data_IF_952932492475
#
_entry.id   IF_952932492475
#
_cell.length_a   1.000
_cell.length_b   1.000
_cell.length_c   1.000
_cell.angle_alpha   90.00
_cell.angle_beta   90.00
_cell.angle_gamma   90.00
#
_symmetry.space_group_name_H-M   'P 1'
#
loop_
_entity.id
_entity.type
_entity.pdbx_description
1 polymer ?
#
# COMPACT_ATOMS: atom_id res chain seq x y z
N UNK A 1 -27.37 14.21 -16.38
CA UNK A 1 -28.15 13.71 -15.62
C UNK A 1 -28.58 13.74 -14.52
N UNK A 2 -30.28 13.65 -14.15
CA UNK A 2 -30.13 15.14 -13.10
C UNK A 2 -29.80 14.22 -11.69
N UNK A 3 -29.12 14.89 -10.83
CA UNK A 3 -28.79 15.07 -9.52
C UNK A 3 -29.76 14.79 -8.81
N UNK A 4 -30.20 14.06 -7.90
CA UNK A 4 -31.31 14.19 -7.06
C UNK A 4 -31.29 13.73 -5.93
N UNK A 5 -31.25 14.56 -4.83
CA UNK A 5 -31.66 14.37 -4.00
C UNK A 5 -32.69 13.35 -2.87
N UNK A 6 -32.59 12.69 -2.13
CA UNK A 6 -33.62 12.01 -1.53
C UNK A 6 -34.20 12.77 -0.13
N UNK A 7 -35.31 12.74 -0.25
CA UNK A 7 -36.28 13.12 1.30
C UNK A 7 -36.91 11.54 1.89
N UNK A 8 -35.91 11.72 3.08
CA UNK A 8 -36.03 10.52 4.01
C UNK A 8 -37.08 11.15 5.42
N UNK A 9 -36.91 12.11 5.66
CA UNK A 9 -37.37 12.14 6.78
C UNK A 9 -37.87 13.65 7.27
N UNK A 10 -38.27 14.41 7.90
CA UNK A 10 -38.59 15.16 8.48
C UNK A 10 -37.05 15.97 8.75
N UNK A 11 -36.37 14.75 9.47
CA UNK A 11 -34.76 15.29 9.85
C UNK A 11 -33.94 14.40 9.16
N UNK A 12 -34.25 13.91 7.77
CA UNK A 12 -33.06 13.81 7.37
C UNK A 12 -33.00 13.32 5.74
N UNK A 13 -32.44 14.01 4.94
CA UNK A 13 -32.42 14.14 3.86
C UNK A 13 -30.72 13.48 3.09
N UNK A 14 -30.76 13.18 1.88
CA UNK A 14 -29.46 12.45 1.26
C UNK A 14 -29.74 13.37 -0.23
N UNK A 15 -28.16 13.97 -0.17
CA UNK A 15 -27.66 14.72 -1.41
C UNK A 15 -26.47 13.66 -1.70
N UNK A 16 -26.38 13.78 -3.12
CA UNK A 16 -24.97 13.83 -3.81
C UNK A 16 -24.39 15.12 -4.37
N UNK A 17 -23.07 14.98 -3.59
CA UNK A 17 -22.55 16.21 -3.59
C UNK A 17 -22.38 16.30 -5.12
N UNK A 18 -21.94 18.08 -5.58
CA UNK A 18 -21.50 18.12 -7.03
C UNK A 18 -20.05 18.03 -6.88
N UNK A 19 -19.55 18.20 -8.31
CA UNK A 19 -18.30 18.48 -8.82
C UNK A 19 -18.25 19.70 -8.15
N UNK A 20 -16.90 20.08 -7.50
CA UNK A 20 -16.26 21.23 -6.71
C UNK A 20 -14.63 21.03 -7.07
N UNK A 21 -13.82 22.37 -6.75
CA UNK A 21 -12.84 22.69 -6.59
C UNK A 21 -12.30 21.93 -4.76
N UNK A 22 -10.92 21.57 -4.76
CA UNK A 22 -10.41 21.69 -3.10
C UNK A 22 -11.06 22.39 -2.38
N UNK A 23 -11.43 22.27 -0.92
CA UNK A 23 -12.27 23.17 0.09
C UNK A 23 -12.95 23.21 0.86
N UNK A 24 -13.16 23.98 1.67
CA UNK A 24 -14.45 24.09 2.05
C UNK A 24 -15.71 24.87 1.65
N UNK A 25 -16.64 24.35 2.24
CA UNK A 25 -17.96 24.97 1.31
C UNK A 25 -18.94 24.88 2.66
N UNK A 26 -20.02 25.92 2.42
CA UNK A 26 -20.96 25.94 3.41
C UNK A 26 -22.39 24.64 3.11
N UNK A 27 -22.87 24.01 3.77
CA UNK A 27 -24.07 23.79 3.32
C UNK A 27 -25.07 23.67 3.52
N UNK A 28 -26.36 23.65 2.70
CA UNK A 28 -27.79 24.69 3.43
C UNK A 28 -28.84 23.80 2.47
N UNK A 29 -29.84 23.74 2.63
CA UNK A 29 -31.23 22.91 2.71
C UNK A 29 -31.92 23.75 3.04
N UNK A 30 -33.00 23.92 1.37
CA UNK A 30 -33.98 24.52 1.56
C UNK A 30 -35.16 24.00 0.76
N UNK A 31 -36.52 23.79 1.45
CA UNK A 31 -37.99 23.34 1.25
C UNK A 31 -38.59 23.93 -0.23
N UNK A 32 -38.10 24.75 -0.70
CA UNK A 32 -38.42 25.38 -1.95
C UNK A 32 -37.72 25.60 -3.15
N UNK A 33 -36.57 25.35 -2.77
CA UNK A 33 -35.18 25.77 -3.86
C UNK A 33 -35.40 27.33 -4.01
N UNK A 34 -35.72 28.04 -3.03
CA UNK A 34 -35.61 30.23 -3.09
C UNK A 34 -34.89 30.16 -1.79
N UNK A 35 -35.69 29.59 -0.26
CA UNK A 35 -35.21 30.11 0.30
C UNK A 35 -34.10 28.97 1.33
N UNK A 36 -33.39 29.27 1.75
CA UNK A 36 -32.27 28.52 2.36
C UNK A 36 -32.04 28.73 4.07
N UNK A 37 -31.74 28.13 4.46
CA UNK A 37 -31.78 28.01 5.87
C UNK A 37 -30.49 28.74 6.29
N UNK A 38 -29.63 29.44 6.79
CA UNK A 38 -28.90 30.07 7.65
C UNK A 38 -27.76 28.06 8.00
N UNK A 39 -26.62 28.54 7.92
CA UNK A 39 -26.07 27.14 8.15
C UNK A 39 -24.32 27.03 8.21
N UNK A 40 -24.12 27.09 9.63
CA UNK A 40 -22.50 26.79 9.61
C UNK A 40 -21.79 25.40 9.49
N UNK A 41 -22.65 24.80 8.96
CA UNK A 41 -21.92 23.30 8.69
C UNK A 41 -21.01 23.20 7.10
N UNK A 42 -20.18 22.76 7.47
CA UNK A 42 -19.09 22.65 5.71
C UNK A 42 -18.72 21.47 5.82
N UNK A 43 -18.43 21.34 4.42
CA UNK A 43 -18.28 19.93 3.67
C UNK A 43 -16.58 20.44 3.19
N UNK A 44 -15.88 19.61 3.24
CA UNK A 44 -14.66 19.68 2.68
C UNK A 44 -14.83 19.07 1.59
N UNK A 45 -14.46 19.64 0.28
CA UNK A 45 -13.90 19.10 -1.06
C UNK A 45 -12.52 18.79 -0.97
N UNK A 46 -11.48 17.54 -1.06
CA UNK A 46 -10.47 17.23 -0.93
C UNK A 46 -9.81 16.63 -2.88
N UNK A 47 -8.66 17.03 -3.01
CA UNK A 47 -8.25 16.54 -4.42
C UNK A 47 -7.78 14.68 -4.25
N UNK A 48 -8.44 13.92 -5.85
CA UNK A 48 -8.22 13.13 -5.69
C UNK A 48 -6.54 12.95 -4.94
N UNK A 49 -6.44 11.54 -4.27
CA UNK A 49 -5.40 10.54 -3.94
C UNK A 49 -5.18 10.06 -4.95
N UNK A 50 -3.65 9.78 -4.85
CA UNK A 50 -3.04 9.32 -6.42
C UNK A 50 -1.76 8.09 -5.56
N UNK A 51 -1.78 6.99 -5.78
CA UNK A 51 -0.28 6.44 -5.81
C UNK A 51 1.00 6.51 -6.38
N UNK A 52 1.79 7.25 -6.31
CA UNK A 52 2.86 7.13 -6.89
C UNK A 52 3.86 5.95 -6.93
N UNK A 53 4.46 5.58 -5.83
CA UNK A 53 5.06 4.17 -5.51
C UNK A 53 5.24 3.80 -4.34
N UNK A 54 5.65 2.55 -4.23
CA UNK A 54 5.80 1.63 -2.88
C UNK A 54 7.22 1.05 -2.53
N UNK A 55 7.62 1.40 -1.00
CA UNK A 55 9.04 1.16 -0.86
C UNK A 55 9.33 0.70 0.60
N UNK A 56 9.70 -0.42 0.75
CA UNK A 56 10.25 -1.37 -0.37
C UNK A 56 9.31 -2.50 -1.28
N UNK A 57 9.86 -2.52 -2.78
CA UNK A 57 9.06 -3.04 -3.20
C UNK A 57 8.73 -5.20 -3.30
N UNK A 58 9.47 -5.22 -2.52
CA UNK A 58 9.96 -6.70 -1.53
C UNK A 58 10.32 -6.30 0.03
N UNK A 59 9.66 -7.08 0.64
CA UNK A 59 9.60 -7.26 1.90
C UNK A 59 9.10 -8.84 2.50
N UNK A 60 9.63 -9.21 3.76
CA UNK A 60 9.31 -10.96 4.81
C UNK A 60 7.83 -11.06 4.21
N UNK A 61 7.42 -12.26 4.23
CA UNK A 61 6.32 -12.96 4.32
C UNK A 61 5.62 -12.69 5.47
N UNK A 62 6.09 -12.42 6.71
CA UNK A 62 6.31 -12.65 8.22
C UNK A 62 5.98 -11.77 8.75
N UNK A 63 5.73 -10.43 8.08
CA UNK A 63 4.42 -9.66 8.63
C UNK A 63 5.35 -8.73 9.34
N UNK A 64 5.16 -7.36 10.03
CA UNK A 64 5.92 -6.47 10.30
C UNK A 64 6.69 -5.83 9.15
N UNK A 65 6.89 -5.65 8.47
CA UNK A 65 7.35 -4.96 7.68
C UNK A 65 7.14 -3.34 7.12
N UNK A 66 7.72 -2.91 7.60
CA UNK A 66 6.97 -1.24 7.36
C UNK A 66 7.21 -1.17 6.06
N UNK A 67 6.19 -0.82 5.23
CA UNK A 67 5.71 -0.19 3.77
C UNK A 67 5.46 1.16 4.01
N UNK A 68 6.54 1.99 3.05
CA UNK A 68 6.33 3.21 2.49
C UNK A 68 5.76 3.55 1.23
N UNK A 69 4.16 4.16 1.74
CA UNK A 69 3.30 4.45 -0.08
C UNK A 69 3.47 5.50 -0.21
N UNK A 70 4.12 6.59 -1.21
CA UNK A 70 4.55 7.48 -2.08
C UNK A 70 3.55 8.08 -2.89
N UNK A 71 2.93 9.23 -2.78
CA UNK A 71 1.77 9.73 -3.77
C UNK A 71 1.48 11.51 -3.37
N UNK A 72 0.17 12.12 -3.62
CA UNK A 72 -0.07 12.94 -3.69
C UNK A 72 -1.61 13.14 -2.89
N UNK A 73 -1.93 14.15 -2.56
CA UNK A 73 -3.20 14.53 -1.59
C UNK A 73 -3.32 13.30 -0.86
N UNK A 74 -2.50 12.41 -0.07
CA UNK A 74 -3.53 11.75 1.14
C UNK A 74 -3.74 12.89 2.37
N UNK A 75 -4.56 12.87 3.02
CA UNK A 75 -5.13 13.44 4.34
C UNK A 75 -4.18 13.62 5.67
N UNK A 76 -3.60 14.48 5.28
CA UNK A 76 -2.42 14.64 6.27
C UNK A 76 -3.42 14.85 7.59
N UNK A 77 -2.51 13.58 8.76
CA UNK A 77 -3.69 13.49 9.96
C UNK A 77 -4.64 12.77 10.19
N UNK A 78 -5.05 12.25 9.00
CA UNK A 78 -6.34 11.58 8.96
C UNK A 78 -6.04 10.03 8.99
N UNK A 79 -7.05 9.18 9.81
CA UNK A 79 -6.81 7.96 9.62
C UNK A 79 -7.00 6.98 8.56
N UNK A 80 -5.94 6.34 8.24
CA UNK A 80 -5.81 5.57 6.78
C UNK A 80 -5.79 3.97 7.13
N UNK A 81 -5.77 3.50 5.90
CA UNK A 81 -5.64 1.76 6.20
C UNK A 81 -5.31 1.76 4.88
N UNK A 82 -3.63 0.41 4.56
CA UNK A 82 -3.33 -0.22 3.78
C UNK A 82 -3.82 -1.16 3.50
N UNK A 83 -4.00 -1.50 2.23
CA UNK A 83 -4.71 -2.63 2.27
C UNK A 83 -4.49 -3.72 0.99
N UNK A 84 -3.55 -4.90 1.59
CA UNK A 84 -3.00 -5.67 1.25
C UNK A 84 -3.50 -6.76 0.34
N UNK A 85 -3.80 -7.08 -1.05
CA UNK A 85 -5.03 -7.82 -1.70
C UNK A 85 -6.22 -8.11 -0.49
N UNK A 86 -6.17 -9.03 0.28
CA UNK A 86 -7.47 -9.49 1.19
C UNK A 86 -7.56 -8.65 2.46
N UNK A 87 -6.40 -8.48 2.82
CA UNK A 87 -5.99 -8.08 4.25
C UNK A 87 -5.84 -6.53 4.32
N UNK A 88 -5.86 -6.44 6.00
CA UNK A 88 -5.93 -4.60 5.93
C UNK A 88 -5.14 -4.05 7.56
N UNK A 89 -4.05 -3.27 7.43
CA UNK A 89 -3.30 -2.68 8.60
C UNK A 89 -3.62 -1.18 8.34
N UNK A 90 -3.70 -0.73 9.98
CA UNK A 90 -3.65 0.85 9.96
C UNK A 90 -2.57 1.43 9.70
N UNK A 91 -2.73 2.60 9.08
CA UNK A 91 -1.45 3.61 8.83
C UNK A 91 -0.65 3.95 10.42
N UNK A 92 0.46 3.87 10.23
CA UNK A 92 1.34 4.46 11.56
C UNK A 92 1.62 5.78 11.07
N UNK A 93 1.92 6.01 10.10
CA UNK A 93 1.72 7.93 9.78
C UNK A 93 1.16 8.49 8.03
N UNK A 94 0.17 9.40 8.46
CA UNK A 94 -0.29 9.99 6.89
C UNK A 94 0.24 11.81 7.27
N UNK A 95 1.10 11.72 5.60
CA UNK A 95 0.96 13.09 5.62
C UNK A 95 0.57 13.16 4.24
N UNK A 96 0.84 14.60 3.83
CA UNK A 96 0.10 14.50 2.01
C UNK A 96 0.76 14.04 0.94
N UNK A 97 2.09 13.34 1.12
CA UNK A 97 3.24 12.63 0.11
C UNK A 97 3.48 11.46 0.71
N UNK A 98 3.16 10.98 1.91
CA UNK A 98 3.95 8.99 2.48
C UNK A 98 2.55 8.38 3.24
N UNK A 99 2.55 7.66 3.50
CA UNK A 99 1.87 6.90 4.14
C UNK A 99 2.69 5.87 4.47
N UNK A 100 3.36 5.72 5.75
CA UNK A 100 3.63 4.32 6.35
C UNK A 100 2.21 3.86 6.74
N UNK A 101 2.32 2.09 6.30
CA UNK A 101 1.62 0.99 7.37
C UNK A 101 2.89 -0.41 7.26
N UNK A 102 2.24 -0.64 8.28
CA UNK A 102 3.12 -2.69 8.70
C UNK A 102 2.24 -3.51 8.24
N UNK A 103 2.82 -4.26 7.84
CA UNK A 103 2.45 -5.78 6.80
C UNK A 103 1.92 -6.41 7.67
N UNK A 104 0.40 -7.09 7.25
CA UNK A 104 -0.33 -7.90 8.21
C UNK A 104 0.32 -9.72 8.04
N UNK A 105 0.56 -10.19 8.99
CA UNK A 105 1.16 -11.50 8.83
C UNK A 105 -0.11 -12.50 7.80
N UNK A 106 0.67 -13.34 7.55
CA UNK A 106 -0.22 -14.40 6.31
C UNK A 106 -0.39 -13.63 5.11
N UNK A 107 0.69 -12.74 5.01
CA UNK A 107 0.59 -12.28 3.39
C UNK A 107 1.87 -12.65 2.61
N UNK A 108 1.26 -13.65 1.43
CA UNK A 108 3.10 -14.12 0.51
C UNK A 108 2.76 -13.86 -0.80
N UNK A 109 4.01 -13.89 -2.04
CA UNK A 109 3.81 -13.67 -3.23
C UNK A 109 3.24 -12.62 -3.87
N UNK A 110 3.42 -11.68 -4.78
CA UNK A 110 2.64 -10.59 -5.45
C UNK A 110 1.69 -10.33 -5.13
N UNK A 111 1.55 -8.93 -4.58
CA UNK A 111 0.24 -8.38 -3.86
C UNK A 111 0.17 -6.88 -3.87
N UNK A 112 -1.10 -6.70 -4.32
CA UNK A 112 -1.96 -5.55 -4.44
C UNK A 112 -1.64 -4.41 -3.44
N UNK A 113 -1.43 -3.05 -3.17
CA UNK A 113 -1.07 -2.68 -2.07
C UNK A 113 -2.49 -1.22 -2.64
N UNK A 114 -3.39 -1.09 -2.17
CA UNK A 114 -4.29 -0.07 -2.32
C UNK A 114 -4.57 0.43 -0.84
N UNK A 115 -4.73 1.90 -0.97
CA UNK A 115 -4.89 3.04 0.35
C UNK A 115 -6.89 3.41 0.32
N UNK A 116 -6.83 3.18 1.60
CA UNK A 116 -8.40 3.63 1.75
C UNK A 116 -8.51 4.55 2.98
N UNK A 117 -9.33 5.42 2.59
CA UNK A 117 -8.92 6.60 4.05
C UNK A 117 -10.37 7.14 4.47
N UNK A 118 -11.05 7.17 5.42
CA UNK A 118 -12.47 7.43 6.05
C UNK A 118 -13.49 6.57 5.51
N UNK A 119 -13.44 5.34 5.28
CA UNK A 119 -14.43 3.98 5.11
C UNK A 119 -14.86 4.23 4.08
N UNK A 120 -14.50 4.75 2.93
CA UNK A 120 -14.99 4.87 1.27
C UNK A 120 -14.06 6.05 0.43
N UNK A 121 -12.95 6.70 0.99
CA UNK A 121 -12.22 7.30 -0.13
C UNK A 121 -11.06 6.39 -0.54
N UNK A 122 -11.20 6.05 -1.46
CA UNK A 122 -9.88 4.98 -2.47
C UNK A 122 -8.54 6.09 -3.39
N UNK A 123 -7.82 5.63 -2.89
CA UNK A 123 -6.73 6.12 -4.01
C UNK A 123 -6.90 5.92 -5.42
N UNK A 124 -6.86 6.53 -6.26
CA UNK A 124 -6.63 6.12 -7.70
C UNK A 124 -5.04 5.75 -7.81
N UNK A 125 -4.85 4.32 -8.43
CA UNK A 125 -3.40 3.70 -8.24
C UNK A 125 -3.43 2.57 -7.55
N UNK A 126 -2.66 1.36 -7.52
CA UNK A 126 -2.25 -0.02 -7.05
C UNK A 126 -0.65 0.16 -7.31
N UNK A 127 -0.14 -0.14 -5.71
CA UNK A 127 1.47 -0.41 -5.85
C UNK A 127 1.39 -1.47 -5.78
N UNK A 128 2.74 -2.24 -5.53
CA UNK A 128 2.75 -4.05 -5.77
C UNK A 128 3.86 -4.11 -5.12
N UNK A 129 3.45 -5.03 -3.68
CA UNK A 129 5.15 -5.87 -3.12
C UNK A 129 4.72 -7.32 -3.31
N UNK A 130 6.39 -7.63 -3.34
CA UNK A 130 6.02 -8.94 -3.15
C UNK A 130 6.73 -9.64 -1.70
N UNK A 131 5.82 -10.70 -1.24
CA UNK A 131 6.27 -10.87 0.12
C UNK A 131 6.90 -12.31 0.31
N UNK A 132 7.92 -12.03 0.35
CA UNK A 132 8.95 -13.71 0.34
C UNK A 132 9.32 -13.79 1.64
N UNK A 133 9.39 -15.38 1.38
CA UNK A 133 10.30 -15.59 2.77
C UNK A 133 12.23 -15.88 2.61
N UNK A 134 12.38 -15.10 3.58
CA UNK A 134 14.30 -15.37 3.13
C UNK A 134 14.33 -16.60 2.78
N UNK A 135 15.80 -16.66 2.03
CA UNK A 135 16.33 -17.91 1.69
C UNK A 135 17.22 -18.61 3.04
N UNK A 136 17.01 -19.88 3.08
CA UNK A 136 17.86 -20.36 4.38
C UNK A 136 18.73 -21.49 3.41
N UNK A 137 19.81 -21.56 4.32
CA UNK A 137 20.78 -22.97 3.69
C UNK A 137 20.89 -23.71 4.63
N UNK A 138 20.88 -25.01 4.03
CA UNK A 138 20.83 -26.20 4.68
C UNK A 138 22.01 -27.01 4.55
N UNK A 139 22.78 -27.16 3.20
CA UNK A 139 23.95 -27.55 3.39
C UNK A 139 24.25 -27.08 1.92
N UNK A 140 25.58 -27.61 1.89
CA UNK A 140 26.66 -27.49 0.52
C UNK A 140 27.72 -28.42 0.56
N UNK A 141 27.97 -28.94 -1.09
CA UNK A 141 29.01 -29.59 -1.50
C UNK A 141 29.87 -29.35 -2.86
N UNK A 142 31.23 -29.18 -2.82
CA UNK A 142 31.99 -29.84 -1.65
C UNK A 142 32.12 -28.71 -0.64
N UNK A 143 32.35 -29.04 0.49
CA UNK A 143 32.78 -28.30 1.87
C UNK A 143 34.16 -27.64 1.72
N UNK A 144 34.85 -27.79 1.08
CA UNK A 144 36.32 -27.40 0.43
C UNK A 144 36.56 -26.46 -0.48
N UNK A 145 37.38 -26.28 -1.01
CA UNK A 145 37.92 -25.38 -2.55
C UNK A 145 39.04 -25.18 -2.70
N UNK A 146 39.84 -24.43 -3.51
CA UNK A 146 41.45 -24.07 -3.50
C UNK A 146 40.55 -22.38 -3.18
N UNK A 147 41.95 -22.04 -2.74
CA UNK A 147 42.33 -20.37 -2.70
C UNK A 147 42.21 -19.53 -3.50
N UNK A 148 42.49 -20.24 -4.96
CA UNK A 148 42.20 -19.41 -6.33
C UNK A 148 41.17 -19.46 -6.87
N UNK A 149 39.89 -20.14 -6.30
CA UNK A 149 39.08 -20.12 -6.16
C UNK A 149 38.26 -20.95 -7.90
N UNK A 150 36.94 -20.71 -8.55
CA UNK A 150 36.59 -21.89 -9.30
C UNK A 150 35.70 -22.99 -9.30
N UNK A 151 35.80 -23.86 -7.93
CA UNK A 151 35.67 -24.64 -7.32
C UNK A 151 34.01 -24.43 -7.58
N UNK A 152 33.09 -25.02 -8.33
CA UNK A 152 31.37 -25.26 -8.23
C UNK A 152 31.01 -25.87 -7.00
N UNK A 153 30.36 -24.90 -6.29
CA UNK A 153 30.00 -25.23 -4.96
C UNK A 153 28.09 -25.37 -5.09
N UNK A 154 27.73 -26.54 -4.78
CA UNK A 154 26.24 -27.04 -4.67
C UNK A 154 25.55 -26.30 -3.82
N UNK A 155 24.60 -25.72 -3.35
CA UNK A 155 24.22 -25.19 -1.89
C UNK A 155 22.57 -25.64 -2.15
N UNK A 156 22.28 -26.29 -1.17
CA UNK A 156 21.13 -26.95 -0.86
C UNK A 156 20.72 -25.72 0.22
N UNK A 157 18.60 -25.93 0.29
CA UNK A 157 18.64 -25.17 0.92
C UNK A 157 16.90 -24.43 1.01
N UNK A 158 16.41 -23.57 1.18
CA UNK A 158 14.91 -23.39 0.89
C UNK A 158 14.77 -21.97 0.35
N UNK A 159 13.41 -21.53 -0.28
CA UNK A 159 12.84 -20.42 -0.66
C UNK A 159 14.01 -19.62 -1.55
N UNK A 160 14.91 -20.42 -2.23
CA UNK A 160 15.72 -20.06 -3.42
C UNK A 160 14.81 -19.57 -4.35
N UNK A 161 15.38 -17.72 -4.86
CA UNK A 161 14.07 -17.49 -5.69
C UNK A 161 15.28 -17.98 -7.21
N UNK A 162 14.25 -18.08 -8.35
CA UNK A 162 15.40 -17.96 -9.89
C UNK A 162 15.21 -16.84 -9.84
N UNK A 163 16.21 -15.81 -9.57
CA UNK A 163 16.42 -14.74 -10.18
C UNK A 163 17.90 -14.29 -10.44
N UNK A 164 17.84 -13.42 -11.76
CA UNK A 164 19.43 -13.05 -11.84
C UNK A 164 20.32 -12.03 -10.55
N UNK A 165 19.92 -11.70 -10.19
CA UNK A 165 19.90 -11.48 -8.68
C UNK A 165 20.25 -12.27 -7.68
N UNK A 166 20.42 -13.80 -7.71
CA UNK A 166 20.55 -14.77 -7.18
C UNK A 166 22.22 -14.78 -6.82
N UNK A 167 22.36 -14.35 -5.38
CA UNK A 167 24.09 -14.63 -5.27
C UNK A 167 24.30 -15.52 -3.93
N UNK A 168 25.60 -16.23 -4.09
CA UNK A 168 26.20 -16.65 -3.13
C UNK A 168 27.37 -16.09 -2.85
N UNK A 169 27.19 -16.03 -1.06
CA UNK A 169 28.39 -15.27 -0.63
C UNK A 169 29.20 -15.90 0.62
N UNK A 170 30.49 -15.86 0.48
CA UNK A 170 31.20 -16.40 1.00
C UNK A 170 32.26 -15.74 2.09
N UNK A 171 32.07 -15.15 3.03
CA UNK A 171 32.64 -14.06 3.48
C UNK A 171 32.41 -12.90 2.83
N UNK A 172 33.43 -12.24 2.33
CA UNK A 172 33.25 -10.79 2.00
C UNK A 172 32.86 -10.75 0.57
N UNK A 173 33.49 -11.89 -0.06
CA UNK A 173 33.13 -12.38 -1.76
C UNK A 173 31.43 -12.54 -2.16
N UNK A 174 31.12 -12.13 -2.91
CA UNK A 174 29.88 -12.53 -3.93
C UNK A 174 30.22 -12.86 -5.28
N UNK A 175 29.54 -13.88 -5.33
CA UNK A 175 29.32 -14.86 -7.10
C UNK A 175 27.66 -14.64 -7.07
N UNK A 176 27.58 -14.45 -8.28
CA UNK A 176 26.27 -14.77 -9.11
C UNK A 176 26.15 -16.02 -9.17
N UNK A 177 24.88 -16.74 -8.51
CA UNK A 177 24.89 -18.05 -8.45
C UNK A 177 23.70 -18.47 -9.73
N UNK A 178 23.36 -19.37 -9.67
CA UNK A 178 22.77 -20.28 -11.42
C UNK A 178 21.53 -21.41 -9.96
N UNK A 179 20.14 -20.97 -10.01
CA UNK A 179 19.61 -21.75 -9.70
C UNK A 179 19.10 -23.58 -10.43
N UNK A 180 19.35 -24.51 -9.93
CA UNK A 180 19.71 -25.77 -10.01
C UNK A 180 18.53 -26.53 -9.23
N UNK A 181 17.38 -26.98 -9.60
CA UNK A 181 16.57 -27.48 -9.75
C UNK A 181 16.65 -28.84 -9.25
#
# INVERSE_FOLDING_TARGET
SRMVGEFVSSSFVRCIAPDHLAGEVVVQVSGNGQDFGGSDVRYEYHDEMTIASVIPTSVNAFGSSVISVVGSNFGAGMNGRCVFGSRESEAQSVTSTLIRCVSPVGVSGNVSLVLRMHDSYAASGVGYVHFGVPPSVTGLYPVFGDVTGGTIVEVNGSNFENTSSLRCVFGQRRTQAVYVS
#
